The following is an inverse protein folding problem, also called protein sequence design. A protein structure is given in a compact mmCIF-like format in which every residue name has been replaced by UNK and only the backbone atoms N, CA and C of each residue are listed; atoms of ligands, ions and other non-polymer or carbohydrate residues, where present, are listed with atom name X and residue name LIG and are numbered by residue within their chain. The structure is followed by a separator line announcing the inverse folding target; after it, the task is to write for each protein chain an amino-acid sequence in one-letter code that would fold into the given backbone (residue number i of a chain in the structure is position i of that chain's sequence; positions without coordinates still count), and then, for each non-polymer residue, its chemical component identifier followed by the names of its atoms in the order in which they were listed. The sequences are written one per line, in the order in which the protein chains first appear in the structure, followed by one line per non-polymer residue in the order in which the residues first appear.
data_IF_894951240683
#
_entry.id   IF_894951240683
#
_cell.length_a   1.000
_cell.length_b   1.000
_cell.length_c   1.000
_cell.angle_alpha   90.00
_cell.angle_beta   90.00
_cell.angle_gamma   90.00
#
_symmetry.space_group_name_H-M   'P 1'
#
loop_
_entity.id
_entity.type
_entity.pdbx_description
1 polymer ?
#
# COMPACT_ATOMS: atom_id res chain seq x y z
N UNK A 1 39.33 7.97 20.24
CA UNK A 1 38.28 7.47 19.83
C UNK A 1 37.17 8.65 19.88
N UNK A 2 37.19 9.65 20.30
CA UNK A 2 36.38 11.04 20.96
C UNK A 2 36.26 11.66 19.50
N UNK A 3 37.52 11.82 18.66
CA UNK A 3 37.30 12.65 17.95
C UNK A 3 36.75 12.50 16.62
N UNK A 4 36.25 10.97 16.49
CA UNK A 4 35.51 10.68 15.48
C UNK A 4 34.10 10.81 15.57
N UNK A 5 33.54 10.08 17.02
CA UNK A 5 32.49 10.19 17.52
C UNK A 5 31.44 11.44 18.03
N UNK A 6 32.68 12.63 17.85
CA UNK A 6 32.33 14.21 17.72
C UNK A 6 31.84 14.54 16.36
N UNK A 7 32.52 13.92 15.60
CA UNK A 7 32.38 14.27 13.55
C UNK A 7 30.88 13.31 13.37
N UNK A 8 30.28 12.09 13.68
CA UNK A 8 29.56 11.31 13.57
C UNK A 8 28.31 12.17 14.30
N UNK A 9 28.45 12.58 15.96
CA UNK A 9 27.15 13.28 15.68
C UNK A 9 27.01 14.86 15.16
N UNK A 10 28.22 15.34 14.70
CA UNK A 10 27.90 16.73 14.11
C UNK A 10 27.08 16.36 13.27
N UNK A 11 27.42 14.97 12.44
CA UNK A 11 26.56 14.86 10.98
C UNK A 11 25.00 14.26 11.31
N UNK A 12 24.69 13.94 12.00
CA UNK A 12 23.57 13.21 12.34
C UNK A 12 22.70 14.55 12.86
N UNK A 13 23.74 15.77 13.67
CA UNK A 13 22.66 16.86 13.97
C UNK A 13 22.64 17.56 12.29
N UNK A 14 23.45 17.59 11.69
CA UNK A 14 23.35 18.20 10.40
C UNK A 14 21.84 17.29 9.77
N UNK A 15 22.04 16.42 9.77
CA UNK A 15 21.11 15.05 8.95
C UNK A 15 19.57 15.40 9.71
N UNK A 16 19.60 15.35 11.31
CA UNK A 16 18.22 15.62 11.49
C UNK A 16 17.54 17.22 11.57
N UNK A 17 18.44 18.56 11.39
CA UNK A 17 17.68 19.96 10.94
C UNK A 17 17.52 19.51 9.56
N UNK A 18 18.88 18.76 8.48
CA UNK A 18 17.88 18.83 7.40
C UNK A 18 16.49 18.22 6.72
N UNK A 19 16.14 17.33 7.91
CA UNK A 19 14.85 16.76 7.81
C UNK A 19 13.58 17.68 8.23
N UNK A 20 14.36 18.59 9.13
CA UNK A 20 12.44 19.56 9.72
C UNK A 20 12.77 20.04 8.50
N UNK A 21 13.94 20.68 7.75
CA UNK A 21 13.46 21.96 7.02
C UNK A 21 13.18 21.32 5.74
N UNK A 22 13.30 20.03 5.03
CA UNK A 22 12.26 19.26 4.05
C UNK A 22 11.27 19.12 4.02
N UNK A 23 11.16 18.80 5.47
CA UNK A 23 10.10 18.22 6.23
C UNK A 23 9.00 20.05 5.89
N UNK A 24 9.42 20.85 6.45
CA UNK A 24 8.59 21.90 6.05
C UNK A 24 8.16 22.26 4.55
N UNK A 25 9.26 22.30 3.67
CA UNK A 25 9.44 22.82 2.46
C UNK A 25 8.26 22.07 1.64
N UNK A 26 8.64 20.24 2.02
CA UNK A 26 7.48 19.63 1.54
C UNK A 26 6.22 20.18 1.75
N UNK A 27 5.72 20.28 3.08
CA UNK A 27 4.59 20.66 3.52
C UNK A 27 3.80 21.70 2.87
N UNK A 28 4.72 22.74 2.92
CA UNK A 28 4.28 24.16 1.89
C UNK A 28 4.01 23.76 0.59
N UNK A 29 5.02 23.31 -0.11
CA UNK A 29 4.40 22.56 -1.54
C UNK A 29 3.47 21.95 -1.86
N UNK A 30 3.46 20.98 -0.67
CA UNK A 30 2.01 20.18 -0.93
C UNK A 30 0.94 21.00 -1.08
N UNK A 31 0.49 22.04 0.06
CA UNK A 31 -0.22 22.61 0.76
C UNK A 31 -0.69 23.78 -0.48
N UNK A 32 0.24 23.89 -1.13
CA UNK A 32 -0.18 24.92 -2.22
C UNK A 32 -0.79 24.09 -3.83
N UNK A 33 -0.39 22.77 -4.06
CA UNK A 33 -0.79 21.72 -4.67
C UNK A 33 -2.60 22.22 -5.18
N UNK A 34 -3.33 22.00 -6.48
CA UNK A 34 -4.50 22.30 -6.64
C UNK A 34 -5.37 20.84 -6.05
N UNK A 35 -4.63 19.57 -5.82
CA UNK A 35 -5.76 18.56 -5.47
C UNK A 35 -5.09 18.63 -3.70
N UNK A 36 -4.31 19.50 -2.80
CA UNK A 36 -3.89 18.91 -1.70
C UNK A 36 -5.25 18.53 -0.72
N UNK A 37 -6.41 18.90 -1.19
CA UNK A 37 -7.35 19.35 0.25
C UNK A 37 -8.13 17.82 -0.63
N UNK A 38 -8.17 17.20 -1.82
CA UNK A 38 -8.68 16.34 -2.20
C UNK A 38 -7.98 15.32 -1.71
N UNK A 39 -6.97 15.09 -1.21
CA UNK A 39 -5.83 14.39 -0.96
C UNK A 39 -5.92 13.83 0.34
N UNK A 40 -5.85 15.10 1.29
CA UNK A 40 -6.31 15.03 2.55
C UNK A 40 -7.63 14.67 3.31
N UNK A 41 -8.24 14.44 2.19
CA UNK A 41 -10.04 14.20 2.71
C UNK A 41 -10.30 12.89 3.08
N UNK A 42 -9.43 12.18 2.56
CA UNK A 42 -9.14 11.09 2.70
C UNK A 42 -8.48 10.38 4.46
N UNK A 43 -9.13 9.49 4.49
CA UNK A 43 -8.82 9.24 5.84
C UNK A 43 -7.66 8.50 6.27
N UNK A 44 -6.48 9.34 6.90
CA UNK A 44 -5.09 8.45 7.02
C UNK A 44 -4.44 9.62 6.47
N UNK A 45 -4.74 10.46 5.50
CA UNK A 45 -3.51 11.39 4.57
C UNK A 45 -3.63 12.94 5.38
N UNK A 46 -2.72 12.84 5.77
CA UNK A 46 -2.40 14.78 6.26
C UNK A 46 -1.33 14.80 4.95
N UNK A 47 -0.58 16.44 5.78
CA UNK A 47 0.35 16.60 4.40
C UNK A 47 1.34 16.06 3.81
N UNK A 48 2.26 15.75 4.96
CA UNK A 48 3.20 14.43 4.75
C UNK A 48 2.82 13.42 3.92
N UNK A 49 1.76 12.29 4.34
CA UNK A 49 1.65 11.30 3.56
C UNK A 49 0.74 11.49 2.55
N UNK A 50 -0.26 12.80 1.99
CA UNK A 50 -0.63 13.07 0.82
C UNK A 50 0.18 13.68 -0.15
N UNK A 51 1.63 14.39 0.30
CA UNK A 51 2.72 14.55 -0.75
C UNK A 51 3.66 13.46 -0.60
N UNK A 52 3.43 12.20 -0.09
CA UNK A 52 3.92 11.37 -0.68
C UNK A 52 3.31 9.94 -1.74
N UNK A 53 2.06 10.40 -1.50
CA UNK A 53 1.22 9.99 -2.54
C UNK A 53 1.68 10.86 -4.39
N UNK A 54 1.23 11.63 -4.37
CA UNK A 54 1.99 12.37 -5.08
C UNK A 54 3.77 12.30 -5.78
N UNK A 55 4.18 12.36 -5.03
CA UNK A 55 5.41 11.75 -5.37
C UNK A 55 5.89 10.64 -6.06
N UNK A 56 4.74 9.25 -5.28
CA UNK A 56 4.62 8.05 -6.33
C UNK A 56 3.76 8.32 -7.55
N UNK A 57 2.78 8.90 -7.43
CA UNK A 57 1.83 8.85 -8.62
C UNK A 57 2.30 9.83 -9.59
N UNK A 58 3.01 10.72 -9.00
CA UNK A 58 2.90 12.49 -10.13
C UNK A 58 2.24 13.22 -9.40
N UNK A 59 2.42 14.67 -9.82
CA UNK A 59 1.82 15.74 -9.32
C UNK A 59 0.24 15.86 -10.93
N UNK A 60 1.21 15.80 -11.83
CA UNK A 60 0.22 16.13 -12.71
C UNK A 60 -0.47 15.00 -13.30
N UNK A 61 -1.84 15.19 -13.61
CA UNK A 61 -3.23 14.66 -13.24
C UNK A 61 -3.30 14.08 -14.70
N UNK A 62 -2.95 14.30 -15.39
CA UNK A 62 -3.20 14.04 -17.11
C UNK A 62 -1.90 13.02 -17.15
N UNK A 63 -1.07 12.55 -16.38
CA UNK A 63 -0.21 11.26 -16.63
C UNK A 63 -0.96 10.14 -16.94
N UNK A 64 -2.38 9.75 -16.16
CA UNK A 64 -3.12 8.65 -15.99
C UNK A 64 -4.35 8.87 -16.97
N UNK A 65 -4.08 8.41 -18.64
CA UNK A 65 -5.68 9.22 -18.91
C UNK A 65 -6.95 8.75 -18.73
N UNK A 66 -6.95 7.36 -17.58
CA UNK A 66 -8.21 7.44 -16.89
C UNK A 66 -7.70 6.62 -15.62
N UNK A 67 -8.80 6.26 -15.03
CA UNK A 67 -8.57 6.13 -13.51
C UNK A 67 -7.65 4.52 -13.52
N UNK A 68 -8.18 3.84 -14.48
CA UNK A 68 -7.85 2.22 -14.86
C UNK A 68 -6.50 2.24 -14.71
N UNK A 69 -6.11 2.96 -15.52
CA UNK A 69 -4.56 2.89 -15.60
C UNK A 69 -3.80 3.46 -14.15
N UNK A 70 -4.40 3.91 -13.61
CA UNK A 70 -3.75 4.43 -12.24
C UNK A 70 -4.19 2.99 -11.40
N UNK A 71 -5.10 2.88 -11.23
CA UNK A 71 -4.97 1.40 -10.53
C UNK A 71 -4.44 0.50 -10.89
N UNK A 72 -4.36 0.08 -12.48
CA UNK A 72 -3.06 -1.01 -13.16
C UNK A 72 -1.27 -0.36 -12.31
N UNK A 73 -1.23 1.01 -12.49
CA UNK A 73 -0.03 1.06 -11.47
C UNK A 73 0.07 1.25 -10.21
N UNK A 74 -1.09 1.36 -9.36
CA UNK A 74 -0.99 0.76 -8.02
C UNK A 74 -0.63 -0.87 -7.58
N UNK A 75 -1.18 -1.40 -8.30
CA UNK A 75 -1.09 -3.00 -8.20
C UNK A 75 -2.36 -3.19 -7.58
N UNK A 76 -2.25 -4.59 -7.55
CA UNK A 76 -3.76 -5.32 -6.77
C UNK A 76 -3.68 -4.87 -5.83
N UNK A 77 -5.01 -4.57 -5.19
CA UNK A 77 -5.18 -3.91 -4.00
C UNK A 77 -6.14 -5.38 -3.24
N UNK A 78 -6.09 -6.12 -2.33
CA UNK A 78 -7.33 -6.48 -1.63
C UNK A 78 -7.84 -5.08 -0.86
N UNK A 79 -8.97 -5.63 -1.31
CA UNK A 79 -10.20 -4.16 -0.51
C UNK A 79 -10.33 -5.44 1.09
N UNK A 80 -10.42 -4.72 1.97
CA UNK A 80 -10.87 -5.62 2.84
C UNK A 80 -12.52 -6.43 2.64
N UNK A 81 -12.91 -7.66 1.97
CA UNK A 81 -14.26 -7.89 2.26
C UNK A 81 -14.96 -7.35 3.03
N UNK A 82 -16.15 -6.60 2.84
CA UNK A 82 -17.29 -6.93 3.36
C UNK A 82 -17.25 -7.98 3.95
N UNK A 83 -17.55 -8.17 5.52
CA UNK A 83 -17.75 -8.93 6.78
C UNK A 83 -18.70 -9.93 5.98
N UNK A 84 -18.31 -10.70 5.47
CA UNK A 84 -19.32 -12.26 4.82
C UNK A 84 -20.34 -12.06 5.43
N UNK A 85 -21.32 -11.20 5.11
CA UNK A 85 -23.29 -11.88 5.88
C UNK A 85 -22.79 -13.14 5.14
N UNK A 86 -22.35 -14.24 6.37
CA UNK A 86 -22.82 -15.14 6.10
C UNK A 86 -23.99 -15.75 6.41
N UNK A 87 -24.57 -15.91 4.75
CA UNK A 87 -25.88 -16.32 4.41
C UNK A 87 -25.29 -18.14 4.55
N UNK A 88 -25.56 -18.69 5.62
CA UNK A 88 -25.29 -20.29 6.20
C UNK A 88 -26.72 -20.58 5.26
N UNK A 89 -26.80 -20.58 4.26
CA UNK A 89 -27.34 -21.58 3.23
C UNK A 89 -26.56 -22.62 2.95
N UNK A 90 -26.42 -23.54 4.22
CA UNK A 90 -26.57 -25.19 3.86
C UNK A 90 -27.36 -25.55 3.04
N UNK A 91 -26.82 -26.48 1.98
CA UNK A 91 -27.70 -27.30 1.00
C UNK A 91 -28.09 -28.49 1.73
N UNK A 92 -29.34 -28.06 2.30
CA UNK A 92 -29.88 -29.60 3.20
C UNK A 92 -29.62 -30.53 1.76
N UNK A 93 -29.57 -31.51 2.13
CA UNK A 93 -29.62 -32.98 1.15
C UNK A 93 -29.39 -32.92 -0.37
N UNK A 94 -29.04 -33.18 -0.94
CA UNK A 94 -29.10 -35.23 -0.92
C UNK A 94 -28.07 -35.27 -2.01
N UNK A 95 -27.05 -36.78 -1.80
CA UNK A 95 -26.71 -37.65 -2.84
C UNK A 95 -25.89 -37.57 -3.90
N UNK A 96 -24.77 -37.26 -3.68
CA UNK A 96 -23.15 -38.42 -4.06
C UNK A 96 -22.21 -37.26 -4.09
N UNK A 97 -21.17 -37.72 -3.18
CA UNK A 97 -20.08 -37.26 -2.67
C UNK A 97 -19.04 -38.01 -3.67
N UNK A 98 -18.94 -37.43 -5.07
CA UNK A 98 -17.40 -37.71 -5.53
C UNK A 98 -16.44 -36.70 -4.82
N UNK A 99 -15.51 -37.54 -4.02
CA UNK A 99 -14.00 -36.88 -3.44
C UNK A 99 -13.46 -37.17 -5.09
N UNK A 100 -12.36 -36.38 -5.32
CA UNK A 100 -11.12 -37.10 -5.79
C UNK A 100 -10.42 -37.89 -4.65
N UNK A 101 -10.00 -39.05 -4.89
CA UNK A 101 -9.26 -40.12 -4.29
C UNK A 101 -7.75 -40.09 -4.86
N UNK A 102 -7.19 -39.62 -4.26
CA UNK A 102 -5.63 -39.52 -4.31
C UNK A 102 -5.54 -41.20 -4.79
N UNK A 103 -4.83 -41.35 -5.65
CA UNK A 103 -4.02 -43.04 -6.10
C UNK A 103 -3.16 -43.10 -5.36
N UNK A 104 -2.69 -43.75 -4.78
CA UNK A 104 -1.29 -44.15 -4.26
C UNK A 104 -1.27 -46.04 -3.80
N UNK A 105 -0.32 -46.33 -4.37
CA UNK A 105 0.58 -47.71 -4.28
C UNK A 105 0.03 -49.27 -5.22
N UNK A 106 0.79 -49.75 -5.60
CA UNK A 106 0.79 -50.74 -6.93
C UNK A 106 1.09 -51.77 -6.03
N UNK A 107 0.87 -52.94 -6.99
CA UNK A 107 2.28 -54.01 -7.02
C UNK A 107 1.74 -54.95 -7.92
N UNK A 108 2.90 -55.62 -8.44
CA UNK A 108 2.97 -56.91 -9.53
C UNK A 108 2.17 -58.20 -8.99
N UNK A 109 2.11 -59.63 -9.37
CA UNK A 109 2.69 -60.44 -10.55
C UNK A 109 1.77 -60.64 -11.30
N UNK A 110 2.27 -61.41 -12.50
CA UNK A 110 1.94 -63.32 -12.71
C UNK A 110 2.87 -63.21 -14.26
#
# INVERSE_FOLDING_TARGET
MGRQAIALLRQLEAACTSVDDLTEATVESFDTHPDAEIITSFPGLGSLTGARVLAEIGDDRSRFTDAKGLKAFAGPHRSPGRPAEASRSWPAGSRTSVWPRSATSGRSPA
#
